data_IF_739177165066
#
_entry.id   IF_739177165066
#
_cell.length_a   1.000
_cell.length_b   1.000
_cell.length_c   1.000
_cell.angle_alpha   90.00
_cell.angle_beta   90.00
_cell.angle_gamma   90.00
#
_symmetry.space_group_name_H-M   'P 1'
#
loop_
_entity.id
_entity.type
_entity.pdbx_description
1 polymer ?
#
# COMPACT_ATOMS: atom_id res chain seq x y z
N UNK A 1 -9.87 -6.64 27.82
CA UNK A 1 -8.34 -6.85 27.68
C UNK A 1 -8.07 -7.17 26.31
N UNK A 2 -7.34 -6.53 25.81
CA UNK A 2 -7.05 -6.42 24.28
C UNK A 2 -5.67 -7.61 24.11
N UNK A 3 -5.42 -8.59 23.45
CA UNK A 3 -4.02 -8.47 23.15
C UNK A 3 -3.78 -8.06 21.75
N UNK A 4 -2.49 -7.42 21.83
CA UNK A 4 -1.40 -6.33 20.69
C UNK A 4 -0.69 -7.80 20.56
N UNK A 5 -0.56 -7.99 18.89
CA UNK A 5 0.39 -8.67 18.49
C UNK A 5 0.16 -9.70 17.37
N UNK A 6 -0.34 -9.74 16.55
CA UNK A 6 -0.51 -10.98 15.62
C UNK A 6 -1.07 -10.39 13.86
N UNK A 7 -0.79 -9.30 13.29
CA UNK A 7 -0.81 -9.04 12.77
C UNK A 7 -0.20 -8.97 10.91
N UNK A 8 0.70 -9.26 11.16
CA UNK A 8 1.90 -9.48 9.84
C UNK A 8 2.16 -11.03 9.26
N UNK A 9 2.07 -12.09 10.26
CA UNK A 9 2.12 -13.46 9.80
C UNK A 9 1.06 -13.73 9.61
N UNK A 10 1.07 -15.09 8.91
CA UNK A 10 0.46 -16.17 8.52
C UNK A 10 -0.79 -16.14 8.86
N UNK A 11 -0.27 -17.13 10.29
CA UNK A 11 -1.12 -17.11 11.78
C UNK A 11 -1.92 -15.93 12.22
N UNK A 12 -1.54 -14.81 12.61
CA UNK A 12 -2.30 -13.88 12.88
C UNK A 12 -3.35 -13.76 11.86
N UNK A 13 -3.00 -13.58 10.43
CA UNK A 13 -4.39 -13.40 10.00
C UNK A 13 -5.06 -14.72 9.68
N UNK A 14 -5.16 -15.61 9.93
CA UNK A 14 -6.02 -16.61 9.88
C UNK A 14 -6.90 -16.47 10.51
N UNK A 15 -6.67 -15.83 11.88
CA UNK A 15 -7.29 -15.69 13.21
C UNK A 15 -7.82 -14.61 12.65
N UNK A 16 -7.82 -13.88 12.35
CA UNK A 16 -8.68 -12.77 11.55
C UNK A 16 -10.09 -13.23 10.66
N UNK A 17 -9.56 -13.38 10.10
CA UNK A 17 -10.44 -14.10 8.60
C UNK A 17 -12.10 -14.75 9.65
N UNK A 18 -11.59 -15.78 10.27
CA UNK A 18 -12.48 -16.20 10.97
C UNK A 18 -13.30 -15.12 11.72
N UNK A 19 -13.25 -14.21 12.13
CA UNK A 19 -13.96 -13.58 12.92
C UNK A 19 -14.57 -12.37 12.46
N UNK A 20 -14.46 -11.77 11.02
CA UNK A 20 -15.00 -10.94 10.29
C UNK A 20 -16.27 -11.80 9.70
N UNK A 21 -16.28 -12.86 9.99
CA UNK A 21 -17.96 -13.33 9.40
C UNK A 21 -19.09 -13.61 10.62
N UNK A 22 -18.65 -13.09 11.47
CA UNK A 22 -19.60 -13.18 12.84
C UNK A 22 -19.22 -11.14 13.51
N UNK A 23 -21.23 -10.96 13.02
CA UNK A 23 -21.92 -9.53 13.94
C UNK A 23 -21.06 -8.31 13.64
N UNK A 24 -21.37 -7.22 13.44
CA UNK A 24 -23.07 -6.67 14.37
C UNK A 24 -23.80 -5.46 13.60
N UNK A 25 -24.75 -5.64 13.84
CA UNK A 25 -25.95 -4.39 13.71
C UNK A 25 -25.72 -3.10 14.99
N UNK A 26 -25.32 -1.97 14.49
CA UNK A 26 -26.18 -0.62 15.28
C UNK A 26 -26.65 -0.10 14.83
N UNK A 27 -27.52 0.93 14.85
CA UNK A 27 -28.17 1.69 14.30
C UNK A 27 -27.30 3.27 14.48
N UNK A 28 -27.65 4.13 13.21
CA UNK A 28 -27.77 5.38 13.29
C UNK A 28 -28.92 5.85 12.57
N UNK A 29 -28.50 6.70 13.59
CA UNK A 29 -29.77 8.28 14.15
C UNK A 29 -29.59 9.03 12.76
N UNK A 30 -30.60 9.83 12.12
CA UNK A 30 -30.82 10.20 11.05
C UNK A 30 -30.58 12.07 10.94
N UNK A 31 -29.39 12.16 9.92
CA UNK A 31 -29.54 13.67 9.78
C UNK A 31 -29.95 13.70 8.52
N UNK A 32 -30.68 14.52 7.96
CA UNK A 32 -31.83 15.10 6.97
C UNK A 32 -31.20 15.72 6.07
N UNK A 33 -30.84 14.86 4.91
CA UNK A 33 -29.91 15.37 3.59
C UNK A 33 -31.62 15.13 2.18
N UNK A 34 -32.21 15.81 1.95
CA UNK A 34 -33.39 15.99 0.79
C UNK A 34 -32.48 15.03 -0.52
N UNK A 35 -33.29 13.37 -0.10
CA UNK A 35 -32.84 12.41 -1.13
C UNK A 35 -33.74 12.66 -2.24
N UNK A 36 -33.51 13.12 -3.69
CA UNK A 36 -34.59 12.64 -4.45
C UNK A 36 -34.14 11.15 -5.06
N UNK A 37 -35.00 10.42 -4.71
CA UNK A 37 -34.95 8.83 -5.07
C UNK A 37 -35.48 9.12 -6.51
N UNK A 38 -35.12 8.42 -7.46
CA UNK A 38 -35.90 7.65 -8.76
C UNK A 38 -36.14 6.28 -8.50
N UNK A 39 -36.89 5.72 -8.85
CA UNK A 39 -37.07 4.43 -8.63
C UNK A 39 -36.44 3.79 -10.34
N UNK A 40 -35.73 2.92 -10.09
CA UNK A 40 -35.36 2.27 -11.81
C UNK A 40 -36.72 2.09 -12.47
N UNK A 41 -37.08 2.91 -13.30
CA UNK A 41 -37.93 2.94 -14.19
C UNK A 41 -37.38 1.98 -15.28
N UNK A 42 -38.01 0.61 -15.93
CA UNK A 42 -37.51 -0.32 -16.93
C UNK A 42 -37.96 -0.23 -17.78
N UNK A 43 -37.55 0.99 -18.53
CA UNK A 43 -37.96 1.53 -20.23
C UNK A 43 -37.43 2.70 -20.54
N UNK A 44 -36.20 2.98 -21.33
CA UNK A 44 -35.70 3.67 -21.91
C UNK A 44 -34.26 3.63 -22.83
N UNK A 45 -34.48 3.25 -23.95
CA UNK A 45 -33.83 3.23 -25.15
C UNK A 45 -32.57 4.76 -24.91
N UNK A 46 -31.95 4.43 -23.81
CA UNK A 46 -30.73 5.71 -24.44
C UNK A 46 -29.35 4.76 -23.70
N UNK A 47 -28.96 5.35 -24.81
CA UNK A 47 -27.21 4.78 -24.48
C UNK A 47 -27.10 4.66 -22.84
N UNK A 48 -26.64 3.83 -22.52
CA UNK A 48 -25.64 4.02 -20.77
C UNK A 48 -24.76 5.90 -20.51
N UNK A 49 -24.70 6.62 -19.85
CA UNK A 49 -24.12 7.60 -19.76
C UNK A 49 -23.03 7.03 -19.95
N UNK A 50 -22.15 7.72 -20.34
CA UNK A 50 -20.44 7.81 -21.08
C UNK A 50 -19.36 8.21 -19.45
N UNK A 51 -20.15 8.79 -19.04
CA UNK A 51 -19.42 9.55 -17.50
C UNK A 51 -19.69 9.50 -16.57
N UNK A 52 -19.09 8.96 -15.52
CA UNK A 52 -19.01 8.54 -13.95
C UNK A 52 -18.56 9.45 -12.89
N UNK A 53 -19.45 9.63 -11.57
CA UNK A 53 -18.60 10.23 -10.67
C UNK A 53 -18.63 9.05 -9.71
N UNK A 54 -17.96 8.40 -9.08
CA UNK A 54 -18.03 7.59 -7.67
C UNK A 54 -17.60 8.10 -6.38
N UNK A 55 -17.80 8.04 -5.36
CA UNK A 55 -16.96 8.52 -3.98
C UNK A 55 -16.86 7.22 -3.35
N UNK A 56 -16.10 6.70 -2.54
CA UNK A 56 -16.26 5.68 -1.38
C UNK A 56 -16.97 6.39 -0.32
N UNK A 57 -17.89 5.29 0.61
CA UNK A 57 -18.71 5.58 2.01
C UNK A 57 -17.92 4.76 2.79
N UNK A 58 -16.53 4.29 2.32
CA UNK A 58 -15.89 3.70 3.75
C UNK A 58 -14.05 3.74 3.20
N UNK A 59 -14.03 3.76 4.58
CA UNK A 59 -12.36 4.12 5.00
C UNK A 59 -11.03 2.90 4.84
N UNK A 60 -11.45 1.60 3.79
CA UNK A 60 -10.72 0.71 3.56
C UNK A 60 -10.40 0.05 2.39
N UNK A 61 -8.94 0.03 2.47
CA UNK A 61 -8.49 -0.02 1.77
C UNK A 61 -8.59 -1.53 0.86
N UNK A 62 -8.79 -2.42 1.31
CA UNK A 62 -9.56 -3.96 0.97
C UNK A 62 -11.08 -3.22 0.32
N UNK A 63 -11.71 -2.61 0.20
CA UNK A 63 -12.96 -2.46 -0.37
C UNK A 63 -12.37 -1.41 -1.40
N UNK A 64 -11.70 -0.19 -0.99
CA UNK A 64 -11.64 0.24 -1.94
C UNK A 64 -11.10 0.10 -3.27
N UNK A 65 -9.90 -0.78 -3.18
CA UNK A 65 -9.31 -1.45 -4.22
C UNK A 65 -9.79 -2.58 -5.25
N UNK A 66 -10.73 -3.05 -4.40
CA UNK A 66 -11.91 -3.80 -5.13
C UNK A 66 -13.15 -3.21 -5.43
N UNK A 67 -13.51 -1.82 -5.22
CA UNK A 67 -14.52 -1.58 -6.02
C UNK A 67 -13.71 -0.53 -7.20
N UNK A 68 -12.42 -0.14 -6.99
CA UNK A 68 -11.69 0.10 -8.16
C UNK A 68 -11.65 -0.79 -9.24
N UNK A 69 -11.16 -2.51 -9.15
CA UNK A 69 -11.31 -3.09 -9.81
C UNK A 69 -12.99 -3.31 -10.61
N UNK A 70 -13.35 -3.37 -9.77
CA UNK A 70 -15.15 -3.48 -9.98
C UNK A 70 -15.99 -2.86 -10.99
N UNK A 71 -15.22 -1.27 -11.04
CA UNK A 71 -15.61 -0.01 -11.48
C UNK A 71 -15.00 -0.37 -13.08
N UNK A 72 -14.01 -0.96 -13.29
CA UNK A 72 -13.67 -1.08 -14.92
C UNK A 72 -14.69 -2.14 -15.42
N UNK A 73 -15.90 -2.32 -14.81
CA UNK A 73 -17.01 -3.63 -15.78
C UNK A 73 -18.07 -2.95 -15.50
N UNK A 74 -18.47 -1.77 -15.08
CA UNK A 74 -19.18 -0.37 -15.11
C UNK A 74 -19.31 -0.11 -16.64
N UNK A 75 -20.32 0.23 -17.50
CA UNK A 75 -20.56 0.20 -18.63
C UNK A 75 -20.36 1.46 -18.74
N UNK A 76 -19.62 2.38 -18.09
CA UNK A 76 -18.94 3.96 -18.33
C UNK A 76 -17.37 3.82 -19.06
N UNK A 77 -17.09 5.07 -20.07
CA UNK A 77 -16.08 5.15 -20.86
C UNK A 77 -15.17 6.07 -19.60
N UNK A 78 -15.78 7.00 -18.86
CA UNK A 78 -14.80 7.57 -18.42
C UNK A 78 -15.06 7.78 -16.74
N UNK A 79 -14.41 7.59 -15.96
CA UNK A 79 -14.93 7.49 -14.63
C UNK A 79 -13.49 8.34 -13.83
N UNK A 80 -14.18 8.88 -12.46
CA UNK A 80 -13.34 9.39 -11.86
C UNK A 80 -14.04 9.17 -10.40
N UNK A 81 -13.54 7.96 -9.87
CA UNK A 81 -13.17 7.10 -8.61
C UNK A 81 -12.68 7.74 -7.14
N UNK A 82 -13.39 8.38 -5.93
CA UNK A 82 -12.43 9.66 -5.33
C UNK A 82 -12.47 8.25 -3.65
N UNK A 83 -11.77 8.18 -3.32
CA UNK A 83 -11.62 7.22 -2.05
C UNK A 83 -10.37 7.79 -1.12
N UNK A 84 -10.81 7.14 0.13
CA UNK A 84 -9.45 7.37 1.40
C UNK A 84 -9.92 6.27 2.13
N UNK A 85 -8.61 6.55 2.72
CA UNK A 85 -8.74 5.10 3.84
C UNK A 85 -7.74 5.37 4.83
N UNK A 86 -8.44 4.66 6.13
CA UNK A 86 -7.59 4.73 7.57
C UNK A 86 -6.40 4.70 7.50
N UNK A 87 -5.37 4.68 8.35
CA UNK A 87 -3.73 4.14 7.80
C UNK A 87 -3.76 2.95 7.35
N UNK A 88 -2.73 3.27 6.28
CA UNK A 88 -2.51 2.49 5.78
C UNK A 88 -1.19 2.29 5.06
N UNK A 89 -0.22 1.30 4.65
CA UNK A 89 0.88 1.41 3.67
C UNK A 89 0.57 0.26 2.66
N UNK A 90 0.72 1.25 1.31
CA UNK A 90 0.35 -0.02 0.16
C UNK A 90 1.91 0.02 -0.89
N UNK A 91 2.05 -0.99 -1.16
CA UNK A 91 3.35 -1.20 -2.11
C UNK A 91 2.94 -1.79 -3.57
N UNK A 92 3.69 -1.65 -4.66
CA UNK A 92 3.30 -1.66 -6.01
C UNK A 92 3.51 -3.13 -5.97
N UNK A 93 3.27 -3.76 -6.92
CA UNK A 93 3.33 -4.82 -7.25
C UNK A 93 4.32 -6.01 -7.30
N UNK A 94 6.03 -5.16 -7.50
CA UNK A 94 6.79 -5.96 -7.54
C UNK A 94 8.05 -5.47 -6.40
N UNK A 95 7.30 -4.39 -5.58
CA UNK A 95 8.31 -4.47 -4.55
C UNK A 95 8.34 -5.79 -3.31
N UNK A 96 9.48 -5.34 -2.67
CA UNK A 96 9.60 -6.10 -1.57
C UNK A 96 9.13 -5.30 -0.74
N UNK A 97 8.35 -5.71 0.37
CA UNK A 97 7.46 -5.24 1.57
C UNK A 97 8.90 -4.73 2.45
N UNK A 98 9.34 -6.20 3.02
CA UNK A 98 10.99 -5.64 4.16
C UNK A 98 11.67 -4.80 3.67
N UNK A 99 11.90 -4.65 2.46
CA UNK A 99 13.14 -3.77 1.81
C UNK A 99 12.00 -1.69 1.95
N UNK A 100 10.61 -1.77 1.84
CA UNK A 100 10.32 -0.92 1.64
C UNK A 100 9.69 -0.75 2.81
N UNK A 101 9.32 -1.02 4.11
CA UNK A 101 9.07 -1.12 5.20
C UNK A 101 9.37 -0.74 6.19
N UNK A 102 9.13 -0.66 7.72
CA UNK A 102 9.42 -1.25 8.73
C UNK A 102 8.53 -2.30 9.16
N UNK A 103 8.37 -3.31 8.77
CA UNK A 103 6.98 -4.53 9.13
C UNK A 103 7.07 -4.54 10.48
N UNK A 104 8.30 -4.22 11.75
CA UNK A 104 7.94 -4.23 12.64
C UNK A 104 6.96 -3.46 13.82
N UNK A 105 7.02 -1.80 12.86
CA UNK A 105 6.17 -0.85 13.75
C UNK A 105 4.66 -0.85 12.79
N UNK A 106 4.68 -1.41 11.97
CA UNK A 106 3.48 -1.66 11.07
C UNK A 106 2.82 -2.19 12.08
N UNK A 107 3.11 -3.53 12.16
CA UNK A 107 2.27 -4.43 13.07
C UNK A 107 2.28 -4.13 14.94
N UNK A 108 3.28 -3.07 15.15
CA UNK A 108 2.67 -2.67 16.43
C UNK A 108 1.77 -1.72 16.85
N UNK A 109 1.30 -0.91 15.72
CA UNK A 109 0.67 -0.01 15.57
C UNK A 109 -0.91 -0.35 14.76
N UNK A 110 -0.69 -1.38 14.10
CA UNK A 110 -1.78 -2.44 13.89
C UNK A 110 -2.62 -1.64 12.44
N UNK A 111 -1.16 -1.21 12.08
CA UNK A 111 -1.60 -0.37 10.55
C UNK A 111 -1.01 -1.44 9.47
N UNK A 112 -2.28 -1.78 8.52
CA UNK A 112 -2.27 -2.72 7.57
C UNK A 112 -1.13 -2.49 6.42
N UNK A 113 -0.44 -3.66 5.82
CA UNK A 113 -0.04 -3.45 4.31
C UNK A 113 -0.66 -4.08 2.95
N UNK A 114 -0.49 -3.59 2.10
CA UNK A 114 -1.38 -4.15 1.08
C UNK A 114 -0.71 -3.70 0.00
N UNK A 115 -0.44 -4.99 -1.24
CA UNK A 115 -0.05 -5.12 -2.13
C UNK A 115 -1.02 -4.68 -2.96
N UNK A 116 -0.83 -3.95 -4.23
CA UNK A 116 -1.62 -3.24 -5.40
C UNK A 116 -1.21 -3.97 -6.65
N UNK A 117 -2.32 -3.73 -7.71
CA UNK A 117 -2.02 -4.38 -8.74
C UNK A 117 -1.57 -3.69 -10.05
N UNK A 118 -1.04 -2.56 -9.46
CA UNK A 118 -0.57 -1.38 -10.41
C UNK A 118 1.17 -1.46 -9.97
N UNK A 119 2.03 -0.96 -10.50
CA UNK A 119 3.40 -0.39 -9.88
C UNK A 119 4.06 0.67 -9.15
N UNK A 120 5.01 0.79 -9.25
CA UNK A 120 5.28 2.32 -8.51
C UNK A 120 5.85 1.86 -6.96
N UNK A 121 5.80 2.65 -6.30
CA UNK A 121 7.01 2.45 -4.90
C UNK A 121 6.11 2.62 -3.47
N UNK A 122 6.12 2.48 -2.24
CA UNK A 122 5.48 2.27 -1.24
C UNK A 122 5.17 3.60 -0.94
N UNK A 123 3.98 3.98 -0.78
CA UNK A 123 2.94 4.97 0.17
C UNK A 123 2.22 4.80 1.20
N UNK A 124 2.52 5.86 2.31
CA UNK A 124 1.45 5.71 2.96
C UNK A 124 -0.20 6.63 2.99
N UNK A 125 -0.72 6.34 3.55
CA UNK A 125 -2.33 6.79 3.21
C UNK A 125 -2.62 6.87 4.76
N UNK A 126 -3.96 7.90 5.05
CA UNK A 126 -4.39 8.30 5.74
C UNK A 126 -5.78 8.94 5.87
N UNK A 127 -6.77 9.48 5.97
CA UNK A 127 -7.97 10.04 6.40
C UNK A 127 -7.24 11.69 5.32
N UNK A 128 -5.81 12.04 5.64
CA UNK A 128 -5.69 13.33 5.30
C UNK A 128 -4.70 13.20 3.58
N UNK A 129 -4.90 11.81 3.26
CA UNK A 129 -4.55 11.65 1.86
C UNK A 129 -5.29 11.08 0.90
N UNK A 130 -6.80 12.67 0.13
CA UNK A 130 -7.68 11.74 -0.38
C UNK A 130 -6.88 10.88 -1.87
N UNK A 131 -6.81 9.81 -2.19
CA UNK A 131 -6.86 9.30 -3.73
C UNK A 131 -7.70 9.35 -4.57
N UNK A 132 -7.11 9.35 -5.47
CA UNK A 132 -8.47 9.92 -7.14
C UNK A 132 -8.00 8.23 -7.83
N UNK A 133 -8.81 8.00 -8.32
CA UNK A 133 -9.03 7.07 -9.93
C UNK A 133 -9.19 7.26 -10.92
N UNK A 134 -9.06 7.90 -11.98
CA UNK A 134 -9.34 7.82 -13.32
C UNK A 134 -9.00 6.51 -13.76
N UNK A 135 -10.26 6.30 -14.46
CA UNK A 135 -10.45 5.19 -15.38
C UNK A 135 -11.21 5.48 -16.76
N UNK A 136 -10.54 4.81 -17.50
CA UNK A 136 -10.74 5.05 -19.26
C UNK A 136 -10.35 4.13 -20.24
N UNK A 137 -11.35 3.78 -21.71
CA UNK A 137 -11.54 2.59 -22.12
C UNK A 137 -9.78 3.51 -23.00
N UNK A 138 -9.48 1.51 -23.57
CA UNK A 138 -7.98 2.04 -24.29
C UNK A 138 -8.11 2.82 -25.51
N UNK A 139 -9.27 2.31 -26.14
CA UNK A 139 -9.66 2.76 -27.22
C UNK A 139 -9.94 3.93 -27.44
N UNK A 140 -10.12 4.32 -26.88
CA UNK A 140 -10.21 6.69 -26.95
C UNK A 140 -9.29 7.01 -27.06
N UNK A 141 -7.92 6.40 -26.69
CA UNK A 141 -6.20 6.97 -27.02
C UNK A 141 -5.86 6.23 -27.71
N UNK A 142 -6.57 5.37 -29.15
CA UNK A 142 -5.91 4.52 -29.84
C UNK A 142 -5.03 3.27 -29.37
N UNK A 143 -5.37 2.70 -28.41
CA UNK A 143 -5.59 1.30 -27.75
C UNK A 143 -4.63 1.41 -26.24
N UNK A 144 -3.80 0.53 -26.05
CA UNK A 144 -2.66 0.48 -24.76
C UNK A 144 -1.64 1.12 -25.25
N UNK A 145 -1.47 1.32 -26.40
CA UNK A 145 -0.15 2.71 -27.16
C UNK A 145 -0.49 3.86 -26.72
N UNK A 146 -1.96 4.29 -26.18
CA UNK A 146 -2.15 5.59 -26.09
C UNK A 146 -1.90 5.63 -24.44
N UNK A 147 -1.40 4.88 -23.55
CA UNK A 147 -1.32 5.26 -22.43
C UNK A 147 -0.82 6.26 -21.48
N UNK A 148 0.56 7.33 -22.64
CA UNK A 148 0.75 8.12 -22.15
C UNK A 148 -0.34 9.65 -22.38
N UNK A 149 -0.68 8.89 -23.57
CA UNK A 149 -1.93 10.11 -23.57
C UNK A 149 -3.42 10.56 -22.36
N UNK A 150 -3.47 9.13 -22.05
CA UNK A 150 -4.48 9.01 -21.25
C UNK A 150 -3.77 9.50 -19.78
N UNK A 151 -2.57 9.01 -19.32
CA UNK A 151 -2.42 9.68 -18.02
C UNK A 151 -1.99 11.45 -18.40
N UNK A 152 -0.95 12.07 -19.47
CA UNK A 152 -0.83 13.36 -19.88
C UNK A 152 -2.30 13.98 -19.43
N UNK A 153 -3.59 13.85 -19.83
CA UNK A 153 -4.82 14.41 -19.94
C UNK A 153 -4.88 14.39 -18.44
N UNK A 154 -4.64 13.10 -17.71
CA UNK A 154 -4.83 13.18 -16.28
C UNK A 154 -4.62 13.97 -15.39
N UNK A 155 -3.07 14.00 -15.49
CA UNK A 155 -2.26 14.82 -14.93
C UNK A 155 -2.57 16.34 -14.91
N UNK A 156 -2.60 16.56 -16.10
CA UNK A 156 -3.46 18.10 -16.58
C UNK A 156 -4.62 18.62 -15.67
N UNK A 157 -5.41 17.72 -15.75
CA UNK A 157 -6.41 17.52 -14.88
C UNK A 157 -6.57 17.84 -13.48
N UNK A 158 -5.73 17.48 -13.05
CA UNK A 158 -5.45 17.39 -11.73
C UNK A 158 -4.70 18.74 -11.33
N UNK A 159 -3.54 19.31 -11.70
CA UNK A 159 -2.81 20.20 -11.97
C UNK A 159 -4.13 21.64 -12.19
N UNK A 160 -4.80 21.62 -13.08
CA UNK A 160 -6.42 22.32 -13.15
C UNK A 160 -7.00 22.14 -11.87
N UNK A 161 -7.08 21.30 -11.60
CA UNK A 161 -8.21 21.46 -10.10
C UNK A 161 -7.30 21.94 -9.00
N UNK A 162 -6.32 21.22 -9.09
CA UNK A 162 -5.21 21.79 -7.80
C UNK A 162 -5.05 24.09 -8.05
N UNK A 163 -5.41 24.25 -9.11
CA UNK A 163 -4.82 25.36 -9.50
C UNK A 163 -6.49 26.18 -9.26
N UNK A 164 -7.70 25.71 -9.70
CA UNK A 164 -8.76 26.58 -9.16
C UNK A 164 -9.09 25.86 -7.47
N UNK A 165 -8.01 25.11 -7.13
CA UNK A 165 -8.37 25.28 -5.64
C UNK A 165 -7.52 26.18 -5.10
N UNK A 166 -6.71 27.27 -5.68
CA UNK A 166 -5.78 28.45 -4.73
C UNK A 166 -4.85 27.81 -4.80
N UNK A 167 -4.07 26.77 -5.30
CA UNK A 167 -2.87 26.09 -4.83
C UNK A 167 -1.50 26.15 -6.45
N UNK A 168 -1.39 27.30 -6.68
CA UNK A 168 -0.16 27.55 -7.66
C UNK A 168 0.88 26.88 -8.07
N UNK A 169 1.35 26.92 -8.85
CA UNK A 169 2.94 26.73 -8.90
C UNK A 169 3.13 25.01 -8.96
N UNK A 170 2.23 24.40 -9.31
CA UNK A 170 2.18 23.10 -9.51
C UNK A 170 2.64 22.25 -10.45
N UNK A 171 3.82 21.30 -10.84
CA UNK A 171 3.68 21.07 -12.21
C UNK A 171 4.22 19.66 -12.14
N UNK A 172 4.22 18.89 -13.32
CA UNK A 172 4.71 17.31 -13.42
C UNK A 172 5.90 17.01 -13.29
N UNK A 173 6.51 16.66 -12.47
CA UNK A 173 7.57 16.47 -12.24
C UNK A 173 8.32 14.31 -12.52
N UNK A 174 9.21 14.31 -13.59
CA UNK A 174 9.20 13.03 -14.21
C UNK A 174 8.04 11.98 -14.34
N UNK A 175 8.22 11.02 -14.00
CA UNK A 175 7.06 9.65 -14.84
C UNK A 175 5.90 9.99 -13.88
N UNK A 176 5.74 10.47 -12.31
CA UNK A 176 4.60 9.60 -11.52
C UNK A 176 4.11 10.79 -10.67
N UNK A 177 5.10 12.06 -10.54
CA UNK A 177 4.64 12.81 -9.24
C UNK A 177 4.23 14.05 -9.58
N UNK A 178 3.72 15.06 -9.17
CA UNK A 178 2.97 16.22 -9.18
C UNK A 178 4.04 17.15 -7.95
N UNK A 179 4.44 18.21 -8.26
CA UNK A 179 5.58 18.60 -6.96
C UNK A 179 4.89 20.48 -7.49
N UNK A 180 4.89 20.75 -6.42
CA UNK A 180 4.79 22.41 -5.85
C UNK A 180 6.00 22.48 -5.92
N UNK A 181 6.41 24.27 -6.29
CA UNK A 181 7.48 24.88 -6.32
C UNK A 181 7.03 26.41 -5.97
N UNK A 182 8.01 26.46 -5.23
CA UNK A 182 8.13 27.96 -4.06
C UNK A 182 9.25 28.15 -3.60
N UNK A 183 9.66 29.71 -3.43
CA UNK A 183 11.31 29.86 -2.24
C UNK A 183 10.35 29.20 -0.84
N UNK A 184 12.12 28.43 -0.66
CA UNK A 184 12.26 28.33 0.13
C UNK A 184 12.59 28.86 1.75
N UNK A 185 13.29 28.98 2.60
CA UNK A 185 13.66 29.34 3.65
C UNK A 185 14.68 30.41 3.66
N UNK A 186 15.52 30.02 2.64
CA UNK A 186 16.51 31.07 2.20
C UNK A 186 16.43 31.53 0.41
N UNK A 187 15.02 31.72 0.25
CA UNK A 187 14.86 32.62 -0.99
C UNK A 187 15.48 31.39 -2.28
N UNK A 188 15.91 30.51 -2.01
CA UNK A 188 16.14 29.28 -2.92
C UNK A 188 14.68 28.37 -3.54
N UNK A 189 14.76 27.84 -5.30
CA UNK A 189 13.57 27.06 -5.48
C UNK A 189 14.18 25.95 -4.92
N UNK A 190 12.82 25.47 -4.04
CA UNK A 190 12.39 24.16 -3.53
C UNK A 190 10.91 23.69 -4.07
N UNK A 191 11.08 22.04 -4.32
CA UNK A 191 10.10 21.30 -5.39
C UNK A 191 9.59 20.37 -3.69
N UNK A 192 8.57 20.48 -3.88
CA UNK A 192 7.72 19.35 -2.70
C UNK A 192 6.72 18.62 -3.49
N UNK A 193 7.05 17.38 -3.21
CA UNK A 193 5.86 16.65 -4.01
C UNK A 193 4.62 16.51 -3.02
N UNK A 194 3.38 16.62 -3.75
CA UNK A 194 2.12 16.84 -3.37
C UNK A 194 1.84 15.56 -3.93
N UNK A 195 1.85 14.71 -4.97
CA UNK A 195 1.20 14.16 -5.15
C UNK A 195 1.89 12.56 -5.99
N UNK A 196 1.69 11.23 -6.11
CA UNK A 196 1.82 10.10 -6.67
C UNK A 196 1.19 9.29 -7.20
N UNK A 197 1.56 9.02 -8.72
CA UNK A 197 0.59 8.51 -9.66
C UNK A 197 1.13 6.48 -9.90
N UNK A 198 0.27 6.30 -9.82
CA UNK A 198 0.45 4.90 -10.77
C UNK A 198 -0.30 4.49 -11.70
N UNK A 199 -0.41 3.13 -12.45
CA UNK A 199 -0.89 2.97 -13.82
C UNK A 199 -1.21 1.65 -13.82
N UNK A 200 -2.13 1.33 -14.69
CA UNK A 200 -2.15 -0.61 -14.35
C UNK A 200 -3.35 -0.05 -16.08
N UNK A 201 -2.88 -1.59 -16.65
CA UNK A 201 -4.21 -2.20 -17.39
C UNK A 201 -5.10 -3.27 -17.07
N UNK A 202 -5.67 -3.22 -17.93
CA UNK A 202 -6.76 -4.64 -17.72
C UNK A 202 -7.83 -4.83 -18.61
N UNK A 203 -8.38 -5.76 -18.45
CA UNK A 203 -9.72 -6.56 -19.58
C UNK A 203 -10.50 -6.40 -18.68
N UNK A 204 -11.83 -5.84 -19.27
CA UNK A 204 -13.21 -5.99 -18.42
C UNK A 204 -13.54 -7.37 -19.36
N UNK A 205 -14.68 -7.35 -18.32
CA UNK A 205 -15.50 -8.66 -18.86
C UNK A 205 -16.20 -8.82 -20.65
N UNK A 206 -15.93 -7.79 -20.99
CA UNK A 206 -16.38 -7.40 -22.23
C UNK A 206 -15.27 -7.80 -23.28
N UNK A 207 -13.78 -8.18 -22.50
CA UNK A 207 -12.86 -7.86 -23.08
C UNK A 207 -12.17 -6.79 -23.60
N UNK A 208 -12.77 -5.58 -23.22
CA UNK A 208 -12.17 -4.24 -23.92
C UNK A 208 -11.26 -3.89 -22.47
N UNK A 209 -10.11 -3.12 -23.34
CA UNK A 209 -8.96 -3.09 -22.54
C UNK A 209 -9.39 -1.49 -22.10
N UNK A 210 -9.25 -1.91 -20.55
CA UNK A 210 -9.38 -0.49 -19.47
C UNK A 210 -7.79 0.13 -19.21
N UNK A 211 -7.87 0.86 -18.77
CA UNK A 211 -6.78 1.82 -18.07
C UNK A 211 -7.06 2.35 -17.14
N UNK A 212 -5.97 2.51 -15.83
CA UNK A 212 -6.39 2.81 -14.66
C UNK A 212 -5.18 4.07 -14.52
N UNK A 213 -5.24 4.86 -14.08
CA UNK A 213 -4.27 6.04 -13.14
C UNK A 213 -5.22 6.50 -12.04
N UNK A 214 -4.50 5.94 -11.10
CA UNK A 214 -4.78 6.43 -9.33
C UNK A 214 -3.21 7.17 -9.08
N UNK A 215 -3.53 8.26 -8.17
CA UNK A 215 -2.73 8.68 -7.24
C UNK A 215 -3.59 9.54 -6.29
N UNK A 216 -2.54 9.26 -5.09
CA UNK A 216 -2.85 10.43 -3.91
C UNK A 216 -2.67 11.68 -4.08
N UNK A 217 -3.00 12.54 -3.23
CA UNK A 217 -2.76 13.70 -2.89
C UNK A 217 -2.75 13.76 -1.38
N UNK A 218 -1.55 14.79 -1.02
CA UNK A 218 -1.19 15.07 0.08
C UNK A 218 -1.82 16.28 0.77
N UNK A 219 -3.20 16.03 1.44
CA UNK A 219 -3.42 17.28 1.52
C UNK A 219 -3.55 17.60 3.21
N UNK A 220 -4.03 16.70 3.95
CA UNK A 220 -3.46 16.85 5.50
C UNK A 220 -2.94 15.72 5.84
N UNK A 221 -1.79 14.95 5.44
CA UNK A 221 -1.54 13.89 5.60
C UNK A 221 -0.32 13.64 6.77
N UNK A 222 -0.39 12.89 8.34
CA UNK A 222 0.73 12.88 9.07
C UNK A 222 2.20 12.01 8.60
N UNK A 223 2.86 12.90 8.10
CA UNK A 223 4.21 12.96 8.01
C UNK A 223 4.90 12.51 8.51
N UNK A 224 5.15 12.41 9.84
CA UNK A 224 5.42 11.32 11.30
C UNK A 224 4.90 9.69 11.14
N UNK A 225 4.19 9.71 10.65
CA UNK A 225 3.79 8.36 10.22
C UNK A 225 4.60 8.02 9.04
N UNK A 226 4.57 8.49 8.25
CA UNK A 226 5.79 8.17 7.05
C UNK A 226 7.14 8.03 7.35
N UNK A 227 7.62 8.44 8.48
CA UNK A 227 9.62 8.12 8.76
C UNK A 227 9.25 7.06 9.55
N UNK A 228 8.25 6.42 10.27
CA UNK A 228 7.87 5.81 11.04
C UNK A 228 7.61 4.34 10.20
N UNK A 229 6.80 4.20 9.58
CA UNK A 229 6.64 2.95 8.53
C UNK A 229 7.27 2.60 7.25
N UNK A 230 7.79 3.80 6.48
CA UNK A 230 8.51 3.65 5.18
C UNK A 230 9.73 3.74 5.70
N UNK A 231 10.82 2.71 4.56
CA UNK A 231 12.24 2.21 4.99
C UNK A 231 12.65 3.44 3.74
N UNK A 232 13.58 4.48 3.73
CA UNK A 232 14.07 5.39 2.69
C UNK A 232 14.91 4.97 1.77
N UNK A 233 15.10 4.57 0.82
CA UNK A 233 16.03 3.78 -0.30
C UNK A 233 17.34 3.95 -0.05
N UNK A 234 17.96 3.44 -0.17
CA UNK A 234 20.21 3.47 0.08
C UNK A 234 20.12 4.23 -1.05
N UNK A 235 19.59 3.99 -2.11
CA UNK A 235 20.14 4.74 -3.26
C UNK A 235 19.50 6.21 -3.40
N UNK A 236 18.62 6.27 -2.73
CA UNK A 236 18.22 7.72 -2.93
C UNK A 236 18.59 8.79 -2.06
N UNK A 237 19.08 7.91 -1.25
CA UNK A 237 19.92 8.41 0.30
C UNK A 237 21.42 8.70 -0.73
N UNK A 238 22.14 7.73 -1.63
CA UNK A 238 23.44 8.25 -1.56
C UNK A 238 23.41 8.84 -2.79
N UNK A 239 22.45 8.99 -4.05
CA UNK A 239 22.34 9.72 -4.94
C UNK A 239 22.29 11.64 -4.60
N UNK A 240 21.59 11.70 -3.17
CA UNK A 240 21.00 12.76 -2.70
C UNK A 240 21.40 13.36 -1.55
N UNK A 241 22.36 12.51 -0.81
CA UNK A 241 22.46 13.06 0.56
C UNK A 241 21.50 12.50 2.03
N UNK A 242 22.17 11.83 2.70
CA UNK A 242 21.10 11.42 3.92
C UNK A 242 19.94 12.55 4.56
N UNK A 243 20.84 14.02 4.43
CA UNK A 243 19.79 14.96 4.82
C UNK A 243 18.26 14.86 4.18
N UNK A 244 18.40 14.60 2.37
CA UNK A 244 17.51 15.10 1.46
C UNK A 244 16.31 14.28 1.15
N UNK A 245 16.51 12.68 1.80
CA UNK A 245 15.65 11.79 1.62
C UNK A 245 14.54 11.45 2.47
N UNK A 246 14.10 12.35 3.59
CA UNK A 246 12.99 12.96 3.64
C UNK A 246 12.31 13.53 2.35
N UNK A 247 11.78 12.55 1.43
CA UNK A 247 10.91 13.04 0.33
C UNK A 247 10.56 14.19 0.59
N UNK A 248 10.66 15.36 -0.21
CA UNK A 248 10.65 16.65 0.72
C UNK A 248 9.24 16.51 0.33
N UNK A 249 8.02 16.44 0.90
CA UNK A 249 6.86 16.15 0.54
C UNK A 249 6.05 17.34 1.40
N UNK A 250 4.66 17.76 1.01
CA UNK A 250 4.37 18.88 1.59
C UNK A 250 3.02 18.48 1.34
N UNK A 251 1.44 19.29 2.71
CA UNK A 251 0.44 19.40 2.61
C UNK A 251 0.01 20.35 1.51
N UNK A 252 -1.15 20.21 0.96
CA UNK A 252 -1.63 21.10 0.41
C UNK A 252 -2.33 22.06 1.20
N UNK A 253 -2.80 21.62 2.55
CA UNK A 253 -3.28 22.75 3.71
C UNK A 253 -2.37 23.59 4.31
N UNK A 254 -0.93 22.90 3.82
CA UNK A 254 -0.09 23.76 4.47
C UNK A 254 0.66 25.21 2.88
N UNK A 255 -0.55 24.70 1.78
CA UNK A 255 0.50 25.65 0.81
C UNK A 255 -1.45 26.99 0.72
N UNK A 256 -2.47 26.46 0.82
CA UNK A 256 -3.75 27.16 1.15
C UNK A 256 -4.39 26.38 2.53
N UNK A 257 -3.87 27.14 3.70
CA UNK A 257 -4.66 27.09 4.71
C UNK A 257 -6.21 26.98 4.56
N UNK A 258 -6.91 27.68 3.95
CA UNK A 258 -8.53 27.97 3.37
C UNK A 258 -8.69 26.83 2.71
N UNK A 259 -8.09 26.00 1.78
CA UNK A 259 -8.98 25.10 0.79
C UNK A 259 -9.50 23.73 1.80
N UNK A 260 -10.79 23.45 1.88
CA UNK A 260 -11.48 22.29 2.62
C UNK A 260 -11.25 21.15 1.62
N UNK A 261 -11.24 20.10 2.21
CA UNK A 261 -11.14 18.76 1.70
C UNK A 261 -12.32 18.67 0.64
N UNK A 262 -13.91 19.01 0.98
CA UNK A 262 -14.77 18.93 -0.17
C UNK A 262 -14.67 19.52 -0.99
N UNK A 263 -13.91 21.01 -0.92
CA UNK A 263 -13.24 21.85 -2.20
C UNK A 263 -12.62 20.79 -2.93
N UNK A 264 -11.64 20.39 -2.75
CA UNK A 264 -10.91 20.05 -3.60
C UNK A 264 -11.70 18.89 -4.15
N UNK A 265 -12.11 18.38 -3.44
CA UNK A 265 -12.90 16.74 -4.53
C UNK A 265 -13.53 16.94 -5.80
N UNK A 266 -14.60 18.41 -4.73
CA UNK A 266 -15.52 19.06 -5.61
C UNK A 266 -14.81 19.90 -6.84
N UNK A 267 -13.77 20.63 -6.73
CA UNK A 267 -13.21 20.81 -7.91
C UNK A 267 -12.24 20.10 -9.22
N UNK A 268 -12.09 18.78 -8.30
CA UNK A 268 -11.33 17.66 -9.29
C UNK A 268 -12.77 17.03 -10.22
N UNK A 269 -13.73 16.95 -9.49
CA UNK A 269 -14.89 16.13 -10.27
C UNK A 269 -15.55 17.44 -11.27
N UNK A 270 -15.92 18.98 -11.05
CA UNK A 270 -15.40 20.02 -11.90
C UNK A 270 -14.96 19.94 -12.91
N UNK A 271 -13.60 19.75 -12.39
CA UNK A 271 -12.71 19.76 -13.55
C UNK A 271 -12.90 18.87 -14.91
N UNK A 272 -12.99 17.46 -14.11
CA UNK A 272 -12.82 15.94 -14.70
C UNK A 272 -14.53 16.37 -15.72
N UNK A 273 -15.43 16.45 -15.24
CA UNK A 273 -17.04 16.85 -16.12
C UNK A 273 -16.58 17.88 -17.27
N UNK A 274 -15.78 18.96 -17.22
CA UNK A 274 -15.81 20.01 -17.71
C UNK A 274 -14.52 19.06 -19.08
N UNK A 275 -13.64 18.60 -18.86
CA UNK A 275 -12.44 17.55 -19.89
C UNK A 275 -13.44 16.27 -20.57
N UNK A 276 -14.04 15.72 -19.86
CA UNK A 276 -14.40 14.63 -20.85
C UNK A 276 -16.00 14.53 -20.92
N UNK A 277 -17.02 15.77 -20.96
CA UNK A 277 -18.15 15.98 -20.85
C UNK A 277 -18.81 17.22 -21.53
N UNK A 278 -17.95 18.16 -22.18
CA UNK A 278 -18.12 19.15 -22.90
C UNK A 278 -19.08 19.70 -23.18
N UNK A 279 -19.66 19.02 -23.80
CA UNK A 279 -21.30 19.18 -24.72
C UNK A 279 -22.46 18.94 -23.39
N UNK A 280 -22.33 18.26 -22.83
CA UNK A 280 -23.24 17.56 -22.05
C UNK A 280 -24.66 16.71 -22.77
N UNK A 281 -24.33 15.94 -23.34
CA UNK A 281 -25.54 15.23 -24.47
C UNK A 281 -26.51 14.75 -23.35
N UNK A 282 -26.09 14.01 -21.91
CA UNK A 282 -26.15 13.16 -20.93
C UNK A 282 -25.95 13.64 -19.96
N UNK A 283 -26.48 14.20 -18.15
CA UNK A 283 -25.88 14.34 -16.87
C UNK A 283 -25.25 12.95 -16.59
N UNK A 284 -23.74 13.26 -15.95
CA UNK A 284 -22.84 12.29 -15.30
C UNK A 284 -23.86 11.86 -14.20
N UNK A 285 -23.42 10.30 -14.21
CA UNK A 285 -23.80 9.46 -13.17
C UNK A 285 -23.16 9.74 -12.47
N UNK A 286 -23.47 9.86 -10.65
CA UNK A 286 -23.27 10.29 -9.69
C UNK A 286 -22.92 9.63 -8.19
N UNK A 287 -22.52 9.12 -7.92
CA UNK A 287 -23.26 7.95 -6.59
C UNK A 287 -21.56 8.10 -5.54
N UNK A 288 -22.37 7.39 -4.38
CA UNK A 288 -21.79 7.42 -3.08
C UNK A 288 -21.83 6.08 -3.27
N UNK A 289 -20.52 5.13 -3.34
CA UNK A 289 -20.48 3.81 -2.71
C UNK A 289 -20.28 3.40 -1.58
N UNK A 290 -21.40 2.71 -0.96
CA UNK A 290 -21.31 2.08 0.36
C UNK A 290 -21.72 0.46 0.81
N UNK A 291 -20.97 -0.24 1.72
CA UNK A 291 -20.72 -1.46 1.86
C UNK A 291 -21.41 -2.19 1.25
N UNK A 292 -23.02 -1.80 1.38
CA UNK A 292 -23.88 -2.55 1.04
C UNK A 292 -24.73 -2.58 -0.49
N UNK A 293 -23.85 -1.61 -1.47
CA UNK A 293 -24.18 -1.03 -2.47
C UNK A 293 -24.11 -2.46 -3.49
N UNK A 294 -25.38 -2.53 -4.00
CA UNK A 294 -25.69 -3.11 -4.79
C UNK A 294 -24.61 -4.10 -5.81
N UNK A 295 -24.33 -2.89 -6.84
CA UNK A 295 -23.41 -2.85 -7.99
C UNK A 295 -22.18 -3.87 -7.32
N UNK A 296 -21.54 -3.46 -6.32
CA UNK A 296 -20.19 -4.19 -5.69
C UNK A 296 -20.40 -5.10 -5.03
N UNK A 297 -21.40 -5.42 -4.37
CA UNK A 297 -21.71 -6.92 -3.54
C UNK A 297 -21.98 -7.98 -3.83
N UNK A 298 -22.42 -7.52 -5.33
CA UNK A 298 -22.60 -9.15 -6.30
C UNK A 298 -22.07 -8.78 -7.56
N UNK A 299 -20.63 -8.14 -7.26
CA UNK A 299 -19.96 -8.01 -8.70
C UNK A 299 -18.49 -9.36 -8.49
N UNK A 300 -18.45 -10.27 -9.09
CA UNK A 300 -17.21 -11.53 -9.00
C UNK A 300 -15.83 -10.18 -8.82
N UNK A 301 -15.50 -9.49 -9.26
CA UNK A 301 -14.36 -8.67 -9.36
C UNK A 301 -14.33 -7.71 -8.19
N UNK A 302 -15.29 -7.64 -7.91
CA UNK A 302 -14.90 -7.08 -6.37
C UNK A 302 -14.72 -8.00 -5.21
N UNK A 303 -15.25 -9.03 -5.20
CA UNK A 303 -15.00 -9.98 -4.59
C UNK A 303 -13.64 -11.53 -4.67
N UNK A 304 -13.21 -11.40 -6.18
CA UNK A 304 -12.10 -11.89 -6.35
C UNK A 304 -11.19 -10.89 -6.02
N UNK A 305 -10.74 -9.61 -6.27
CA UNK A 305 -10.09 -8.74 -5.83
C UNK A 305 -9.71 -8.81 -4.36
N UNK A 306 -10.79 -8.65 -3.63
CA UNK A 306 -11.05 -8.63 -2.21
C UNK A 306 -9.91 -9.71 -1.43
N UNK A 307 -10.50 -10.86 -1.92
CA UNK A 307 -9.82 -12.38 -1.54
C UNK A 307 -8.25 -11.88 -1.72
N UNK A 308 -8.23 -11.49 -2.77
CA UNK A 308 -6.72 -11.65 -3.31
C UNK A 308 -5.71 -10.70 -2.80
N UNK A 309 -5.85 -9.35 -2.68
CA UNK A 309 -5.44 -8.76 -1.57
C UNK A 309 -5.38 -8.70 -0.18
N UNK A 310 -6.48 -9.53 0.28
CA UNK A 310 -6.61 -9.66 1.86
C UNK A 310 -5.62 -10.93 1.61
N UNK A 311 -5.30 -11.93 0.79
CA UNK A 311 -4.54 -12.86 0.77
C UNK A 311 -3.13 -12.82 1.09
N UNK A 312 -2.43 -13.80 2.33
CA UNK A 312 -0.79 -13.04 2.27
C UNK A 312 0.45 -13.33 1.59
N UNK A 313 -0.13 -14.61 0.56
CA UNK A 313 0.98 -14.65 -0.19
C UNK A 313 0.68 -13.87 -1.42
N UNK A 314 -0.09 -13.51 -1.58
CA UNK A 314 -0.14 -12.35 -2.45
C UNK A 314 0.26 -10.92 -2.08
N UNK A 315 0.03 -10.60 -0.50
CA UNK A 315 0.85 -9.50 -0.20
C UNK A 315 2.41 -9.68 0.12
N UNK A 316 2.72 -10.65 0.59
CA UNK A 316 4.26 -10.78 1.02
C UNK A 316 4.91 -12.29 0.00
N UNK A 317 4.24 -13.07 -0.59
CA UNK A 317 4.81 -14.26 -1.40
C UNK A 317 4.86 -13.85 -2.69
N UNK A 318 4.32 -12.59 -3.26
CA UNK A 318 4.65 -12.98 -4.78
C UNK A 318 5.93 -11.52 -4.81
N UNK A 319 6.55 -11.24 -3.50
CA UNK A 319 8.06 -10.60 -3.47
C UNK A 319 8.80 -11.47 -4.32
N UNK A 320 9.72 -10.50 -5.09
CA UNK A 320 10.81 -10.94 -6.26
C UNK A 320 11.92 -11.39 -5.24
N UNK A 321 12.64 -12.53 -5.83
CA UNK A 321 13.50 -13.66 -5.05
C UNK A 321 14.29 -12.69 -4.70
N UNK A 322 15.02 -12.93 -3.24
CA UNK A 322 16.15 -12.02 -2.56
C UNK A 322 16.91 -12.96 -1.66
N UNK A 323 17.86 -12.12 -1.27
CA UNK A 323 18.75 -12.64 -0.68
C UNK A 323 19.14 -11.63 0.49
N UNK A 324 18.96 -12.44 2.42
CA UNK A 324 19.24 -10.90 2.90
C UNK A 324 20.18 -11.72 3.85
N UNK A 325 21.29 -10.48 4.24
CA UNK A 325 22.43 -10.82 4.80
C UNK A 325 21.97 -10.08 6.28
N UNK A 326 22.03 -10.67 8.02
CA UNK A 326 21.81 -10.18 8.59
C UNK A 326 23.45 -9.90 9.16
N UNK A 327 23.58 -9.14 10.62
CA UNK A 327 24.80 -9.54 11.25
C UNK A 327 26.44 -8.30 10.24
N UNK A 328 27.19 -8.64 10.47
CA UNK A 328 27.73 -9.09 12.12
C UNK A 328 27.37 -8.85 13.06
N UNK A 329 26.86 -9.63 14.38
CA UNK A 329 26.74 -8.82 15.70
C UNK A 329 27.40 -9.95 16.81
N UNK A 330 27.60 -9.27 17.69
CA UNK A 330 27.84 -9.78 18.72
C UNK A 330 27.01 -10.15 19.73
N UNK A 331 26.37 -11.72 19.76
CA UNK A 331 25.45 -12.19 20.78
C UNK A 331 25.88 -12.17 21.57
N UNK A 332 24.52 -11.39 22.63
CA UNK A 332 25.06 -11.25 23.96
C UNK A 332 23.89 -12.76 24.61
N UNK A 333 24.02 -13.04 26.11
CA UNK A 333 23.49 -14.29 26.52
C UNK A 333 22.15 -14.03 27.04
N UNK A 334 21.16 -14.29 26.94
CA UNK A 334 20.01 -13.71 27.54
C UNK A 334 20.12 -13.24 28.88
N UNK A 335 20.10 -14.28 29.58
CA UNK A 335 20.34 -14.92 30.90
C UNK A 335 21.46 -13.44 31.22
N UNK A 336 22.67 -13.16 31.07
CA UNK A 336 23.09 -12.52 31.42
C UNK A 336 23.75 -11.12 30.37
N UNK A 337 22.91 -10.05 29.82
CA UNK A 337 23.57 -9.74 28.58
C UNK A 337 24.54 -8.49 29.13
N UNK A 338 24.83 -8.41 30.36
CA UNK A 338 25.84 -7.42 30.60
C UNK A 338 27.57 -8.42 30.66
N UNK A 339 27.40 -9.34 30.22
CA UNK A 339 27.99 -10.66 30.35
C UNK A 339 29.22 -11.36 29.06
N UNK A 340 29.74 -12.46 29.70
CA UNK A 340 30.41 -12.85 28.16
C UNK A 340 29.16 -13.27 26.98
N UNK A 341 29.61 -12.77 25.82
CA UNK A 341 29.20 -13.32 24.50
C UNK A 341 28.88 -14.41 24.34
N UNK A 342 28.14 -15.23 23.43
CA UNK A 342 28.46 -16.78 22.89
C UNK A 342 29.31 -16.60 21.55
N UNK A 343 29.65 -15.10 21.23
CA UNK A 343 30.13 -15.01 19.75
C UNK A 343 29.85 -13.70 18.87
N UNK A 344 30.66 -13.78 17.54
CA UNK A 344 30.00 -13.26 16.66
C UNK A 344 29.15 -13.76 15.46
N UNK A 345 28.09 -13.63 15.48
CA UNK A 345 27.49 -14.24 14.47
C UNK A 345 26.87 -13.26 12.96
N UNK A 346 27.16 -13.80 11.91
CA UNK A 346 26.29 -13.48 10.45
C UNK A 346 25.26 -14.63 10.04
N UNK A 347 24.16 -14.00 9.32
CA UNK A 347 23.31 -15.06 8.71
C UNK A 347 23.29 -14.30 7.54
N UNK A 348 22.84 -15.10 6.35
CA UNK A 348 22.58 -15.39 4.99
C UNK A 348 21.32 -16.18 4.42
N UNK A 349 20.23 -15.41 3.87
CA UNK A 349 19.40 -16.33 3.87
C UNK A 349 18.78 -15.88 2.28
N UNK A 350 18.37 -17.03 1.62
CA UNK A 350 17.90 -17.06 0.36
C UNK A 350 16.28 -17.06 0.22
N UNK A 351 15.51 -16.09 -0.09
CA UNK A 351 14.35 -16.08 -0.33
C UNK A 351 13.58 -15.98 -1.56
N UNK A 352 12.63 -17.57 -1.96
CA UNK A 352 11.78 -17.17 -2.69
C UNK A 352 10.37 -17.52 -2.95
N UNK A 353 9.67 -16.42 -3.11
CA UNK A 353 8.49 -16.32 -3.01
C UNK A 353 7.92 -16.40 -1.66
N UNK A 354 8.84 -15.56 -0.86
CA UNK A 354 8.49 -15.04 0.95
C UNK A 354 8.87 -16.37 1.91
N UNK A 355 9.10 -17.16 1.08
CA UNK A 355 9.41 -18.78 1.98
C UNK A 355 11.63 -18.47 2.02
N UNK A 356 11.83 -18.86 3.09
CA UNK A 356 13.39 -19.29 2.74
C UNK A 356 13.91 -20.73 2.36
N UNK A 357 14.20 -20.76 1.64
CA UNK A 357 14.57 -21.86 0.84
C UNK A 357 16.23 -22.19 1.08
N UNK A 358 17.00 -21.41 1.80
CA UNK A 358 18.21 -21.58 1.97
C UNK A 358 18.77 -20.66 2.95
N UNK A 359 19.75 -21.05 3.78
CA UNK A 359 20.54 -20.19 4.48
C UNK A 359 22.06 -20.62 5.29
N UNK A 360 22.43 -20.05 5.59
CA UNK A 360 23.63 -20.29 6.24
C UNK A 360 24.26 -19.04 7.62
N UNK A 361 24.87 -19.77 8.67
CA UNK A 361 25.36 -18.80 9.65
C UNK A 361 26.91 -19.44 9.94
N UNK A 362 27.28 -18.08 9.66
CA UNK A 362 29.04 -17.79 10.20
C UNK A 362 29.12 -17.35 11.47
N UNK A 363 29.94 -18.22 12.30
CA UNK A 363 30.56 -17.57 13.49
C UNK A 363 31.51 -18.09 14.21
N UNK A 364 32.23 -17.12 15.00
CA UNK A 364 32.94 -17.29 16.09
C UNK A 364 33.06 -18.24 17.37
N UNK A 365 31.68 -18.64 17.27
CA UNK A 365 31.28 -19.36 18.81
C UNK A 365 32.40 -20.40 19.08
N UNK A 366 32.59 -20.23 20.42
CA UNK A 366 33.23 -21.99 20.95
C UNK A 366 32.00 -23.32 20.90
N UNK A 367 31.54 -22.63 20.76
CA UNK A 367 30.57 -23.82 20.71
C UNK A 367 29.83 -24.41 19.12
N UNK A 368 31.10 -25.18 18.80
CA UNK A 368 30.57 -24.71 16.59
C UNK A 368 29.46 -25.97 16.66
N UNK A 369 29.46 -26.80 17.66
CA UNK A 369 28.39 -28.18 17.03
C UNK A 369 26.97 -27.55 16.71
N UNK A 370 26.48 -26.21 17.95
CA UNK A 370 25.36 -25.61 17.62
C UNK A 370 25.36 -24.83 16.56
N UNK A 371 26.40 -24.25 16.17
CA UNK A 371 26.00 -23.56 14.59
C UNK A 371 25.82 -24.54 13.56
N UNK A 372 26.36 -25.85 13.38
CA UNK A 372 26.26 -27.07 12.80
C UNK A 372 25.22 -27.49 12.40
N UNK A 373 24.50 -27.62 13.45
CA UNK A 373 23.31 -28.31 13.49
C UNK A 373 22.36 -27.22 12.88
N UNK A 374 22.08 -25.93 13.51
CA UNK A 374 21.44 -24.52 12.66
C UNK A 374 22.07 -24.15 11.58
N UNK A 375 23.23 -24.93 10.56
CA UNK A 375 23.38 -24.62 9.08
C UNK A 375 22.79 -26.19 8.66
N UNK A 376 22.72 -27.30 9.19
CA UNK A 376 21.70 -28.65 8.79
C UNK A 376 20.72 -28.13 8.42
N UNK A 377 19.76 -27.58 9.55
CA UNK A 377 18.11 -26.86 9.28
C UNK A 377 18.02 -26.02 8.35
N UNK A 378 18.77 -25.18 8.04
CA UNK A 378 18.94 -24.10 7.28
C UNK A 378 19.56 -24.71 5.58
N UNK A 379 19.90 -25.57 5.30
CA UNK A 379 20.36 -26.15 3.82
C UNK A 379 19.26 -25.70 2.98
N UNK A 380 18.39 -26.88 3.35
CA UNK A 380 17.49 -26.97 2.62
C UNK A 380 15.82 -26.89 3.42
N UNK A 381 15.63 -25.73 3.34
CA UNK A 381 14.39 -25.45 4.42
C UNK A 381 13.34 -24.91 3.58
N UNK A 382 12.27 -24.92 4.10
CA UNK A 382 11.34 -24.23 3.43
C UNK A 382 10.34 -23.42 4.78
N UNK A 383 10.56 -22.72 5.18
CA UNK A 383 9.44 -21.78 5.80
C UNK A 383 9.23 -20.66 5.79
N UNK A 384 8.53 -19.84 6.27
CA UNK A 384 7.75 -18.74 5.99
C UNK A 384 8.89 -17.42 6.45
N UNK A 385 9.30 -16.48 5.51
CA UNK A 385 10.41 -15.56 5.96
C UNK A 385 9.44 -14.66 7.09
N UNK A 386 9.65 -14.99 8.27
CA UNK A 386 9.03 -14.03 9.70
C UNK A 386 9.91 -15.07 10.79
N UNK A 387 10.26 -13.62 11.68
CA UNK A 387 11.30 -14.10 12.89
C UNK A 387 10.34 -15.20 13.57
N UNK A 388 8.61 -15.89 13.55
CA UNK A 388 8.28 -17.40 14.54
C UNK A 388 9.15 -18.64 13.50
N UNK A 389 8.44 -18.02 12.46
CA UNK A 389 9.06 -19.43 11.45
C UNK A 389 10.05 -19.74 11.96
N UNK A 390 11.28 -18.66 11.83
CA UNK A 390 12.70 -18.83 11.94
C UNK A 390 12.70 -19.15 13.56
N UNK A 391 12.46 -18.72 14.16
CA UNK A 391 12.68 -19.09 16.03
C UNK A 391 12.49 -20.89 15.86
N UNK A 392 11.14 -21.25 15.47
CA UNK A 392 11.02 -22.62 15.62
C UNK A 392 11.78 -23.35 14.93
N UNK A 393 11.74 -23.11 13.66
CA UNK A 393 12.92 -23.84 13.12
C UNK A 393 14.61 -24.04 13.72
N UNK A 394 15.08 -22.92 14.44
CA UNK A 394 16.69 -22.86 15.32
C UNK A 394 16.19 -23.26 16.46
N UNK A 395 14.62 -23.70 17.06
CA UNK A 395 14.35 -24.32 18.18
C UNK A 395 14.17 -26.16 18.14
N UNK A 396 13.58 -26.25 17.42
CA UNK A 396 13.81 -27.52 16.74
C UNK A 396 15.18 -28.37 16.30
N UNK A 397 16.01 -27.66 15.54
CA UNK A 397 17.23 -27.75 15.33
C UNK A 397 18.57 -28.14 16.12
N UNK A 398 18.27 -27.60 17.54
CA UNK A 398 18.87 -28.01 18.64
C UNK A 398 18.24 -28.88 19.95
N UNK A 399 17.20 -29.26 19.70
CA UNK A 399 16.12 -29.87 20.27
C UNK A 399 16.74 -31.06 21.19
N UNK A 400 18.14 -31.21 21.14
CA UNK A 400 18.62 -32.67 21.21
C UNK A 400 19.78 -32.60 21.55
N UNK A 401 20.34 -31.11 21.74
CA UNK A 401 21.67 -30.45 21.94
C UNK A 401 21.78 -30.24 24.10
N UNK A 402 23.40 -29.90 24.12
CA UNK A 402 23.22 -29.00 25.83
C UNK A 402 22.03 -28.43 25.40
N UNK A 403 21.78 -27.81 27.23
CA UNK A 403 21.36 -26.61 27.23
C UNK A 403 21.82 -25.47 27.14
N UNK A 404 23.39 -25.01 27.04
CA UNK A 404 24.33 -23.75 26.36
C UNK A 404 23.58 -24.15 24.86
N UNK A 405 24.55 -24.75 23.76
CA UNK A 405 23.97 -24.86 22.51
C UNK A 405 22.50 -24.85 22.48
N UNK A 406 21.47 -24.83 23.11
CA UNK A 406 19.71 -24.60 22.91
C UNK A 406 19.54 -23.18 23.02
N UNK A 407 20.48 -22.68 24.05
CA UNK A 407 20.31 -21.27 24.84
C UNK A 407 20.80 -20.48 23.46
N UNK A 408 21.85 -20.75 22.62
CA UNK A 408 22.58 -19.93 21.85
C UNK A 408 21.83 -20.14 20.18
N UNK A 409 20.70 -20.89 20.12
CA UNK A 409 20.01 -21.01 18.94
C UNK A 409 18.87 -20.12 19.58
N UNK A 410 18.40 -20.07 20.99
CA UNK A 410 17.28 -19.11 21.20
C UNK A 410 17.38 -17.66 21.21
N UNK A 411 19.25 -17.25 21.18
CA UNK A 411 19.28 -16.21 21.25
C UNK A 411 19.81 -15.61 20.31
N UNK A 412 20.35 -16.67 18.95
CA UNK A 412 20.32 -16.00 17.94
C UNK A 412 19.21 -16.19 17.05
N UNK A 413 18.29 -16.93 17.21
CA UNK A 413 16.75 -16.75 16.55
C UNK A 413 16.15 -15.31 16.97
N UNK A 414 16.25 -15.25 18.47
CA UNK A 414 15.60 -13.85 18.69
C UNK A 414 16.24 -12.58 18.43
N UNK A 415 17.34 -12.08 18.23
CA UNK A 415 18.42 -11.50 17.62
C UNK A 415 17.86 -11.22 16.12
N UNK A 416 17.59 -12.60 15.40
CA UNK A 416 17.47 -13.00 13.51
C UNK A 416 15.62 -12.30 13.38
N UNK A 417 15.14 -13.15 14.12
CA UNK A 417 14.24 -12.17 14.52
C UNK A 417 13.35 -10.86 14.31
N UNK A 418 14.82 -10.05 15.10
CA UNK A 418 15.05 -8.47 14.89
C UNK A 418 14.91 -7.64 13.42
N UNK A 419 15.84 -8.49 13.55
CA UNK A 419 16.62 -7.77 11.78
C UNK A 419 16.07 -8.25 10.73
N UNK A 420 15.04 -9.26 11.02
CA UNK A 420 14.21 -9.68 9.64
C UNK A 420 12.65 -8.79 9.53
N UNK A 421 12.84 -8.52 10.93
CA UNK A 421 11.34 -7.32 10.73
C UNK A 421 11.84 -5.91 10.96
N UNK A 422 12.75 -5.56 10.98
CA UNK A 422 13.74 -4.42 10.86
C UNK A 422 13.69 -3.58 9.75
#
# INVERSE_FOLDING_TARGET
MWSPGVLLTRAGWEARVTRAVSTSSASSSQCRIRRNYRAFSSSTTSSPPDVALFRSGKNDIFFNFSAEGSLCNQPFRNVLFQWRNETVVTIGRHQNPWSECKLSELEKDGVELVRRASGGGAVLQDLGCPTFTFLGNASDYGGIAGLSKFCDRNFNLVLKALERSGVSGCSRSGRNDIVWSGPGEEGEKVNYKISGSAFKTLKNRANEEKMIHHGTLLYNTDFGALGRYLTPSKVKLQAKGIQSVKSRVRNLKDLNPDLSLEELLLNMETVFLEEVNPSAASPPTHEVLLPDTPMLVKDPVFQATYEKISDWNFRFGETPDFSHTMGPVRLPKSQDPDGPVWGQFECHLEVTGGRVKRGVVFSDCLLPEAVTQMNVALRDCDFEYSAEAFALLMKESTKKMTTDEQRIAIDFATWAGKEMKA
#
